data_IF_921322283967
#
_entry.id   IF_921322283967
#
_cell.length_a   1.000
_cell.length_b   1.000
_cell.length_c   1.000
_cell.angle_alpha   90.00
_cell.angle_beta   90.00
_cell.angle_gamma   90.00
#
_symmetry.space_group_name_H-M   'P 1'
#
loop_
_entity.id
_entity.type
_entity.pdbx_description
1 polymer ?
#
# COMPACT_ATOMS: atom_id res chain seq x y z
N UNK A 1 -20.50 9.62 -2.97
CA UNK A 1 -21.23 8.86 -4.34
C UNK A 1 -20.17 8.84 -5.64
N UNK A 2 -19.73 7.40 -5.93
CA UNK A 2 -18.95 7.09 -7.00
C UNK A 2 -19.47 6.23 -8.11
N UNK A 3 -18.95 6.50 -8.90
CA UNK A 3 -19.75 5.74 -10.54
C UNK A 3 -18.46 4.42 -10.66
N UNK A 4 -19.11 3.01 -11.30
CA UNK A 4 -18.49 1.95 -10.79
C UNK A 4 -18.10 2.29 -12.59
N UNK A 5 -16.94 2.14 -12.99
CA UNK A 5 -16.24 1.65 -14.36
C UNK A 5 -15.68 0.24 -14.47
N UNK A 6 -15.48 0.50 -16.16
CA UNK A 6 -15.62 -1.08 -16.66
C UNK A 6 -14.36 -0.90 -17.53
N UNK A 7 -13.40 -1.80 -18.29
CA UNK A 7 -12.12 -2.40 -18.48
C UNK A 7 -12.57 -1.27 -20.34
N UNK A 8 -13.86 -0.71 -20.54
CA UNK A 8 -14.19 -0.50 -21.84
C UNK A 8 -14.51 1.17 -21.52
N UNK A 9 -14.31 1.86 -20.19
CA UNK A 9 -14.43 3.10 -20.33
C UNK A 9 -12.97 3.81 -20.22
N UNK A 10 -12.81 4.89 -21.01
CA UNK A 10 -11.18 5.05 -20.89
C UNK A 10 -11.63 6.96 -20.23
N UNK A 11 -10.88 6.44 -18.77
CA UNK A 11 -10.55 7.28 -17.46
C UNK A 11 -9.72 8.72 -17.47
N UNK A 12 -9.77 9.42 -17.52
CA UNK A 12 -8.39 10.51 -17.29
C UNK A 12 -8.64 11.02 -16.02
N UNK A 13 -7.55 11.48 -15.48
CA UNK A 13 -6.95 12.42 -14.37
C UNK A 13 -6.13 13.56 -14.97
N UNK A 14 -6.92 14.34 -14.43
CA UNK A 14 -6.06 15.80 -15.13
C UNK A 14 -5.89 15.84 -16.55
N UNK A 15 -6.51 15.17 -17.41
CA UNK A 15 -6.56 14.89 -19.02
C UNK A 15 -5.30 14.08 -18.90
N UNK A 16 -4.87 12.91 -18.31
CA UNK A 16 -3.87 11.83 -18.93
C UNK A 16 -4.89 10.44 -18.24
N UNK A 17 -4.74 9.75 -19.57
CA UNK A 17 -5.08 8.51 -19.17
C UNK A 17 -4.37 7.69 -17.99
N UNK A 18 -5.57 7.00 -17.32
CA UNK A 18 -5.12 6.20 -16.03
C UNK A 18 -5.02 4.72 -16.61
N UNK A 19 -3.30 4.42 -16.42
CA UNK A 19 -2.84 3.37 -16.99
C UNK A 19 -3.64 2.11 -15.87
N UNK A 20 -3.65 0.76 -16.75
CA UNK A 20 -3.98 -0.56 -16.16
C UNK A 20 -3.02 -0.45 -15.16
N UNK A 21 -3.88 -1.38 -13.48
CA UNK A 21 -3.25 -1.72 -12.48
C UNK A 21 -2.18 -2.28 -12.37
N UNK A 22 -0.68 -2.06 -12.04
CA UNK A 22 -0.25 -3.08 -11.95
C UNK A 22 -0.23 -4.66 -11.00
N UNK A 23 0.19 -5.64 -11.06
CA UNK A 23 -0.64 -6.75 -10.45
C UNK A 23 -0.15 -6.59 -9.06
N UNK A 24 -0.83 -7.03 -8.08
CA UNK A 24 -0.98 -6.52 -6.81
C UNK A 24 -0.04 -7.91 -6.34
N UNK A 25 0.81 -6.96 -4.93
CA UNK A 25 2.18 -7.64 -4.72
C UNK A 25 1.38 -7.75 -3.21
N UNK A 26 1.63 -8.79 -2.52
CA UNK A 26 1.77 -9.04 -1.29
C UNK A 26 2.90 -9.35 -0.80
N UNK A 27 3.37 -9.05 0.80
CA UNK A 27 4.61 -9.20 1.09
C UNK A 27 3.86 -9.87 2.67
N UNK A 28 4.64 -10.74 2.99
CA UNK A 28 4.81 -10.98 4.09
C UNK A 28 5.57 -10.82 5.01
N UNK A 29 5.36 -10.02 6.17
CA UNK A 29 6.51 -9.55 6.49
C UNK A 29 6.35 -10.20 8.38
N UNK A 30 7.58 -10.58 8.84
CA UNK A 30 7.60 -10.55 10.39
C UNK A 30 8.52 -9.59 10.66
N UNK A 31 7.83 -8.64 11.34
CA UNK A 31 8.38 -7.14 11.94
C UNK A 31 8.84 -7.52 12.65
N UNK A 32 10.21 -6.29 13.46
CA UNK A 32 10.78 -6.33 14.27
C UNK A 32 10.19 -5.81 15.27
N UNK A 33 10.71 -5.93 16.82
CA UNK A 33 10.38 -5.15 17.83
C UNK A 33 10.80 -3.34 17.40
N UNK A 34 10.04 -2.00 17.74
CA UNK A 34 10.21 -1.05 17.19
C UNK A 34 10.01 -0.67 15.90
N UNK A 35 9.28 -1.19 15.04
CA UNK A 35 8.68 -0.68 14.04
C UNK A 35 7.10 -0.69 13.97
N UNK A 36 6.78 0.12 13.68
CA UNK A 36 5.81 1.01 13.55
C UNK A 36 4.71 0.99 12.15
N UNK A 37 3.70 0.16 12.14
CA UNK A 37 2.89 -0.21 11.24
C UNK A 37 1.62 1.13 10.84
N UNK A 38 2.82 2.04 10.54
CA UNK A 38 1.83 3.26 9.25
C UNK A 38 2.78 3.68 8.08
N UNK A 39 2.17 4.03 7.59
CA UNK A 39 2.66 4.54 6.17
C UNK A 39 2.98 6.12 6.14
N UNK A 40 3.10 6.54 7.12
CA UNK A 40 3.57 8.02 7.43
C UNK A 40 4.96 7.81 7.50
N UNK A 41 5.52 8.96 6.60
CA UNK A 41 7.24 9.12 6.37
C UNK A 41 7.44 9.98 7.33
N UNK A 42 7.11 10.77 7.65
CA UNK A 42 7.56 11.26 9.34
C UNK A 42 7.29 10.79 10.54
N UNK A 43 7.15 9.32 10.55
CA UNK A 43 7.49 8.52 11.49
C UNK A 43 8.46 7.72 11.44
N UNK A 44 9.80 7.95 12.77
CA UNK A 44 10.82 7.25 12.65
C UNK A 44 10.15 5.69 12.88
N UNK A 45 11.19 4.96 12.23
CA UNK A 45 10.95 3.45 11.93
C UNK A 45 9.26 3.13 11.45
N UNK A 46 8.49 3.46 11.01
CA UNK A 46 7.93 2.83 9.73
C UNK A 46 8.18 2.13 9.17
N UNK A 47 6.93 1.25 8.89
CA UNK A 47 7.12 -0.14 7.92
C UNK A 47 7.15 -0.13 6.66
N UNK A 48 7.09 0.99 6.23
CA UNK A 48 7.40 1.72 4.36
C UNK A 48 8.58 1.33 3.99
N UNK A 49 9.59 2.30 5.15
CA UNK A 49 11.30 2.70 5.05
C UNK A 49 11.54 1.50 5.21
N UNK A 50 11.01 0.76 6.55
CA UNK A 50 11.74 -0.69 7.20
C UNK A 50 11.95 -1.59 5.60
N UNK A 51 10.85 -2.00 5.00
CA UNK A 51 10.66 -2.88 4.19
C UNK A 51 11.47 -2.37 2.19
N UNK A 52 12.21 -0.76 2.76
CA UNK A 52 12.30 -0.07 1.46
C UNK A 52 11.50 -0.45 -0.19
N UNK A 53 10.08 -1.02 0.14
CA UNK A 53 9.83 -1.16 -1.29
C UNK A 53 9.65 -0.01 -2.19
N UNK A 54 9.78 0.02 -3.58
CA UNK A 54 9.63 1.68 -4.10
C UNK A 54 8.28 2.06 -4.51
N UNK A 55 7.15 0.71 -4.59
CA UNK A 55 5.80 1.20 -4.94
C UNK A 55 4.91 1.46 -3.55
N UNK A 56 3.87 2.04 -3.51
CA UNK A 56 3.37 2.53 -1.87
C UNK A 56 2.43 1.23 -1.79
N UNK A 57 3.26 0.88 -0.47
CA UNK A 57 2.35 -0.12 -0.24
C UNK A 57 1.79 0.30 1.24
N UNK A 58 0.65 -0.78 1.73
CA UNK A 58 -0.38 -0.43 2.74
C UNK A 58 -0.18 -1.37 3.49
N UNK A 59 -0.53 -1.39 4.89
CA UNK A 59 -0.58 -2.59 5.75
C UNK A 59 -1.70 -3.33 5.44
N UNK A 60 -2.04 -4.20 5.76
CA UNK A 60 -3.80 -4.98 5.55
C UNK A 60 -4.09 -5.55 6.69
N UNK A 61 -4.70 -5.26 7.68
CA UNK A 61 -5.07 -4.76 9.06
C UNK A 61 -4.07 -4.62 10.09
N UNK A 62 -5.27 -4.21 11.15
CA UNK A 62 -4.55 -3.20 12.47
C UNK A 62 -4.77 -4.69 13.33
N UNK A 63 -2.90 -4.46 13.84
CA UNK A 63 -2.62 -5.89 14.42
C UNK A 63 -2.43 -5.00 15.88
N UNK A 64 -2.69 -5.04 17.11
CA UNK A 64 -2.87 -4.38 18.15
C UNK A 64 -1.76 -4.89 18.86
N UNK A 65 -1.07 -6.17 17.88
CA UNK A 65 0.15 -7.10 19.20
C UNK A 65 0.67 -6.90 18.15
N UNK A 66 2.46 -7.37 17.91
CA UNK A 66 3.60 -6.70 17.01
C UNK A 66 4.33 -7.81 16.45
N UNK A 67 3.44 -8.98 15.49
CA UNK A 67 3.93 -10.16 14.96
C UNK A 67 4.11 -10.14 13.13
N UNK A 68 3.43 -9.73 12.48
CA UNK A 68 3.09 -10.07 11.48
C UNK A 68 1.59 -8.70 10.72
N UNK A 69 3.05 -8.00 9.60
CA UNK A 69 1.84 -7.43 8.63
C UNK A 69 2.04 -7.70 7.44
N UNK A 70 1.10 -7.66 6.86
CA UNK A 70 0.80 -7.97 5.31
C UNK A 70 0.49 -6.48 4.51
N UNK A 71 1.38 -6.49 3.43
CA UNK A 71 1.16 -5.38 2.53
C UNK A 71 0.94 -5.44 1.11
N UNK A 72 0.18 -4.61 0.82
CA UNK A 72 -0.24 -4.47 -0.31
C UNK A 72 0.18 -3.25 -1.35
N UNK A 73 0.32 -3.95 -2.41
CA UNK A 73 0.58 -2.55 -3.64
C UNK A 73 -0.33 -2.56 -4.22
N UNK A 74 -0.55 -1.09 -4.47
CA UNK A 74 -1.48 -0.44 -4.68
C UNK A 74 -1.50 0.60 -6.71
#
# INVERSE_FOLDING_TARGET
MGMKVTEQDEVLVDGKPLRAKSKPIYIALNKPTGITCTTERDIEGNIVDFIGHKERIFPIGRLDKPLMAYLFDQ
#
